data_IF_580173584219
#
_entry.id   IF_580173584219
#
_cell.length_a   1.000
_cell.length_b   1.000
_cell.length_c   1.000
_cell.angle_alpha   90.00
_cell.angle_beta   90.00
_cell.angle_gamma   90.00
#
_symmetry.space_group_name_H-M   'P 1'
#
loop_
_entity.id
_entity.type
_entity.pdbx_description
1 polymer ?
#
# COMPACT_ATOMS: atom_id res chain seq x y z
N UNK A 1 23.71 8.31 16.77
CA UNK A 1 24.01 7.52 16.07
C UNK A 1 22.66 6.79 15.32
N UNK A 2 22.57 5.74 14.11
CA UNK A 2 21.08 5.21 13.94
C UNK A 2 21.19 4.09 14.64
N UNK A 3 20.24 3.51 15.28
CA UNK A 3 20.45 2.07 15.71
C UNK A 3 19.58 0.91 14.72
N UNK A 4 20.24 -0.22 14.89
CA UNK A 4 19.55 -1.41 13.91
C UNK A 4 18.20 -1.13 13.59
N UNK A 5 17.09 -0.76 14.23
CA UNK A 5 15.68 -1.00 15.00
C UNK A 5 15.44 0.58 14.18
N UNK A 6 15.69 1.30 14.10
CA UNK A 6 15.72 2.72 13.25
C UNK A 6 15.69 2.41 12.01
N UNK A 7 17.04 2.28 11.57
CA UNK A 7 17.26 1.67 10.41
C UNK A 7 16.18 0.58 9.38
N UNK A 8 15.71 -0.21 10.13
CA UNK A 8 14.80 -1.10 10.22
C UNK A 8 13.31 -0.52 9.91
N UNK A 9 13.13 0.26 10.54
CA UNK A 9 12.43 1.19 10.50
C UNK A 9 12.00 1.87 9.26
N UNK A 10 12.76 2.32 9.14
CA UNK A 10 13.58 3.50 7.95
C UNK A 10 13.42 2.89 6.62
N UNK A 11 13.67 1.59 6.92
CA UNK A 11 13.22 0.43 5.31
C UNK A 11 12.19 0.34 5.59
N UNK A 12 11.26 -0.59 6.17
CA UNK A 12 10.21 -0.31 6.15
C UNK A 12 9.44 0.83 5.39
N UNK A 13 9.66 1.77 6.20
CA UNK A 13 9.04 2.99 5.95
C UNK A 13 9.46 3.55 3.88
N UNK A 14 10.39 3.11 3.51
CA UNK A 14 10.85 2.92 2.19
C UNK A 14 10.30 2.17 1.62
N UNK A 15 10.48 0.83 1.91
CA UNK A 15 10.04 0.12 1.08
C UNK A 15 8.38 -0.14 1.40
N UNK A 16 7.65 0.05 2.03
CA UNK A 16 6.29 -0.41 2.20
C UNK A 16 5.01 0.81 2.26
N UNK A 17 5.49 1.96 2.91
CA UNK A 17 4.99 3.40 2.99
C UNK A 17 5.38 4.05 1.46
N UNK A 18 6.43 3.26 0.89
CA UNK A 18 7.02 4.48 -0.56
C UNK A 18 7.47 6.12 0.19
N UNK A 19 7.88 6.17 1.29
CA UNK A 19 8.05 7.06 2.04
C UNK A 19 8.79 7.82 1.16
N UNK A 20 8.78 9.27 0.92
CA UNK A 20 9.94 10.30 0.19
C UNK A 20 10.95 10.16 0.53
N UNK A 21 12.17 10.69 0.38
CA UNK A 21 13.26 10.38 0.37
C UNK A 21 13.84 11.88 1.84
N UNK A 22 12.66 13.20 1.25
CA UNK A 22 12.56 13.94 2.34
C UNK A 22 11.96 13.66 3.58
N UNK A 23 10.96 12.65 3.90
CA UNK A 23 10.00 11.83 4.70
C UNK A 23 11.36 11.01 5.30
N UNK A 24 12.15 9.81 4.86
CA UNK A 24 13.00 9.38 5.77
C UNK A 24 14.08 9.88 6.21
N UNK A 25 14.77 10.86 5.81
CA UNK A 25 15.46 11.75 6.11
C UNK A 25 15.06 12.86 7.30
N UNK A 26 13.92 13.25 7.63
CA UNK A 26 13.39 13.93 8.55
C UNK A 26 12.74 12.51 9.23
N UNK A 27 11.98 11.62 9.28
CA UNK A 27 12.35 10.83 10.53
C UNK A 27 13.22 9.64 10.97
N UNK A 28 14.57 9.79 10.07
CA UNK A 28 15.70 9.49 10.83
C UNK A 28 16.26 10.34 11.36
N UNK A 29 16.46 11.60 11.45
CA UNK A 29 16.84 12.62 12.02
C UNK A 29 16.07 13.10 13.55
N UNK A 30 14.74 12.55 13.06
CA UNK A 30 13.46 12.72 14.70
C UNK A 30 13.72 11.30 15.13
N UNK A 31 14.49 10.46 14.60
CA UNK A 31 14.15 9.37 15.38
C UNK A 31 15.98 9.09 16.11
N UNK A 32 16.67 9.66 15.81
CA UNK A 32 18.34 9.80 16.07
C UNK A 32 18.36 10.80 17.27
N UNK A 33 17.53 11.73 17.19
CA UNK A 33 17.19 12.64 18.37
C UNK A 33 16.15 12.17 19.33
N UNK A 34 15.62 11.28 19.45
CA UNK A 34 14.75 10.54 20.11
C UNK A 34 15.39 9.73 21.02
N UNK A 35 16.09 8.82 20.10
CA UNK A 35 17.21 7.52 20.53
C UNK A 35 18.49 8.21 21.51
N UNK A 36 18.70 9.66 21.22
CA UNK A 36 19.42 10.09 22.32
C UNK A 36 19.32 11.15 23.45
N UNK A 37 17.45 11.06 23.12
CA UNK A 37 16.71 12.17 24.40
C UNK A 37 16.13 11.31 25.13
N UNK A 38 15.83 10.13 24.46
CA UNK A 38 14.89 9.10 25.67
C UNK A 38 15.73 8.56 26.35
N UNK A 39 15.78 8.80 28.26
CA UNK A 39 16.40 7.48 29.29
C UNK A 39 15.99 6.34 28.69
N UNK A 40 17.25 5.78 28.48
CA UNK A 40 17.52 4.10 28.16
C UNK A 40 17.17 3.56 26.35
N UNK A 41 16.92 4.94 25.38
CA UNK A 41 16.80 4.31 24.06
C UNK A 41 15.91 4.10 24.19
N UNK A 42 15.11 4.14 22.65
CA UNK A 42 13.89 3.86 22.01
C UNK A 42 13.22 2.59 22.80
N UNK A 43 14.62 1.31 22.67
CA UNK A 43 14.04 0.52 23.12
C UNK A 43 13.65 -0.27 24.28
N UNK A 44 14.31 0.72 25.18
CA UNK A 44 13.74 0.01 26.62
C UNK A 44 13.63 1.32 27.62
N UNK A 45 12.77 2.07 26.97
CA UNK A 45 11.95 3.36 27.19
C UNK A 45 10.70 2.69 27.89
N UNK A 46 10.44 3.44 29.32
CA UNK A 46 9.48 3.43 29.60
C UNK A 46 7.87 4.51 29.09
N UNK A 47 6.96 4.53 29.65
CA UNK A 47 5.92 5.85 28.93
C UNK A 47 6.79 7.30 29.47
N UNK A 48 7.08 7.15 30.57
CA UNK A 48 7.87 8.32 31.49
C UNK A 48 8.41 8.63 30.74
N UNK A 49 9.67 8.49 30.35
CA UNK A 49 10.80 8.51 29.66
C UNK A 49 10.86 9.18 28.40
N UNK A 50 9.62 8.32 27.87
CA UNK A 50 8.78 8.86 26.00
C UNK A 50 8.33 10.36 26.43
N UNK A 51 7.59 10.53 27.38
CA UNK A 51 6.74 11.43 28.05
C UNK A 51 7.53 12.67 28.45
N UNK A 52 8.44 12.40 29.06
CA UNK A 52 9.56 13.37 29.68
C UNK A 52 10.13 14.23 27.91
N UNK A 53 10.77 13.48 27.10
CA UNK A 53 11.09 13.74 25.80
C UNK A 53 10.25 14.78 25.31
N UNK A 54 8.68 14.00 24.78
CA UNK A 54 7.93 14.77 24.56
C UNK A 54 7.95 16.20 25.04
N UNK A 55 7.85 16.70 26.50
CA UNK A 55 7.41 17.44 27.34
C UNK A 55 9.06 18.78 27.00
N UNK A 56 10.00 18.10 27.04
CA UNK A 56 11.00 18.25 26.52
C UNK A 56 11.46 19.23 25.09
N UNK A 57 10.54 18.80 24.42
CA UNK A 57 10.57 19.72 22.54
C UNK A 57 10.22 20.79 22.98
N UNK A 58 9.06 20.96 23.55
CA UNK A 58 8.67 22.61 23.61
C UNK A 58 9.84 23.59 23.89
N UNK A 59 10.83 23.01 25.27
CA UNK A 59 11.75 23.65 25.88
C UNK A 59 12.93 24.15 24.85
N UNK A 60 13.06 23.15 23.74
CA UNK A 60 13.83 23.51 22.84
C UNK A 60 13.81 24.57 21.56
N UNK A 61 12.32 25.43 21.68
CA UNK A 61 11.74 26.28 21.11
C UNK A 61 11.59 26.02 19.33
N UNK A 62 11.59 24.88 19.43
CA UNK A 62 10.81 23.90 18.09
C UNK A 62 9.65 24.59 17.83
N UNK A 63 9.35 24.72 15.93
CA UNK A 63 8.17 25.12 15.51
C UNK A 63 6.98 23.85 15.97
N UNK A 64 5.39 24.18 16.13
CA UNK A 64 4.58 23.16 16.34
C UNK A 64 4.73 22.16 15.71
N UNK A 65 4.90 22.24 14.08
CA UNK A 65 4.82 21.74 13.27
C UNK A 65 6.22 20.42 13.55
N UNK A 66 7.12 21.03 13.65
CA UNK A 66 8.49 20.33 14.09
C UNK A 66 8.42 19.44 15.49
N UNK A 67 7.65 20.00 15.99
CA UNK A 67 7.40 19.09 17.55
C UNK A 67 5.96 17.64 17.26
N UNK A 68 5.25 18.55 16.07
CA UNK A 68 4.16 17.46 15.56
C UNK A 68 4.68 15.95 14.61
N UNK A 69 5.57 17.04 14.36
CA UNK A 69 6.24 15.71 13.35
C UNK A 69 7.19 14.53 13.98
N UNK A 70 8.09 15.19 15.16
CA UNK A 70 8.93 14.27 15.89
C UNK A 70 7.86 13.92 16.37
N UNK A 71 7.09 13.73 16.98
CA UNK A 71 6.62 13.12 17.83
C UNK A 71 5.61 11.82 16.89
N UNK A 72 5.24 12.31 15.72
CA UNK A 72 4.77 11.22 14.53
C UNK A 72 5.67 10.13 14.06
N UNK A 73 7.00 10.75 14.43
CA UNK A 73 8.41 9.54 13.89
C UNK A 73 8.28 8.56 14.96
N UNK A 74 8.15 9.30 16.07
CA UNK A 74 8.50 8.15 17.06
C UNK A 74 7.06 7.11 17.92
N UNK A 75 6.15 7.92 17.25
CA UNK A 75 4.65 6.94 17.25
C UNK A 75 4.79 6.06 16.57
N UNK A 76 5.04 6.42 15.06
CA UNK A 76 5.21 5.14 13.92
C UNK A 76 5.90 4.01 14.51
N UNK A 77 7.50 4.64 15.22
CA UNK A 77 8.31 3.75 15.35
C UNK A 77 8.29 2.53 16.39
N UNK A 78 7.41 2.92 17.77
CA UNK A 78 6.60 1.88 18.58
C UNK A 78 5.82 1.39 17.94
N UNK A 79 4.90 1.70 16.75
CA UNK A 79 3.98 0.89 16.24
C UNK A 79 4.49 -0.32 15.64
N UNK A 80 5.61 -0.11 14.87
CA UNK A 80 6.55 -0.83 14.07
C UNK A 80 7.35 -1.77 15.04
N UNK A 81 7.44 -1.50 16.37
CA UNK A 81 9.06 -2.11 16.86
C UNK A 81 7.34 -3.08 17.50
N UNK A 82 6.66 -3.22 17.73
CA UNK A 82 5.30 -3.37 18.01
C UNK A 82 4.64 -4.86 17.21
N UNK A 83 4.70 -4.32 15.99
CA UNK A 83 4.59 -5.26 14.54
C UNK A 83 5.53 -6.52 14.57
N UNK A 84 6.70 -5.93 15.04
CA UNK A 84 7.55 -6.98 14.67
C UNK A 84 8.14 -7.44 15.78
N UNK A 85 6.86 -7.85 17.18
CA UNK A 85 7.44 -8.39 18.72
C UNK A 85 8.56 -8.12 19.18
N UNK A 86 9.44 -6.83 18.61
CA UNK A 86 10.51 -6.44 19.44
C UNK A 86 10.14 -5.62 20.76
N UNK A 87 9.24 -5.45 20.72
CA UNK A 87 8.54 -4.88 22.17
C UNK A 87 7.13 -5.57 22.66
N UNK A 88 6.98 -6.04 23.66
CA UNK A 88 5.31 -6.18 23.76
C UNK A 88 4.42 -4.97 24.01
N UNK A 89 4.89 -3.83 24.47
CA UNK A 89 4.05 -2.62 24.43
C UNK A 89 4.49 -1.55 23.43
N UNK A 90 3.46 -0.27 23.75
CA UNK A 90 4.08 1.17 22.95
C UNK A 90 4.01 2.11 24.21
N UNK A 91 5.17 2.54 24.39
CA UNK A 91 5.19 3.23 25.47
C UNK A 91 5.11 4.93 24.68
N UNK A 92 4.54 4.99 23.74
CA UNK A 92 4.32 6.52 23.13
C UNK A 92 3.18 6.64 23.25
N UNK A 93 1.91 5.84 24.04
CA UNK A 93 0.45 5.55 23.48
C UNK A 93 -0.29 6.56 24.41
N UNK A 94 0.36 7.17 25.68
CA UNK A 94 -0.88 8.31 26.77
C UNK A 94 -0.68 9.39 25.69
N UNK A 95 -1.15 10.21 25.54
CA UNK A 95 -2.00 11.77 25.76
C UNK A 95 -3.22 10.75 24.89
N UNK A 96 -4.29 10.73 26.22
CA UNK A 96 -5.67 9.90 26.22
C UNK A 96 -6.57 9.59 25.06
N UNK A 97 -6.69 8.40 25.18
CA UNK A 97 -8.02 7.49 25.26
C UNK A 97 -7.93 6.10 26.25
N UNK A 98 -8.92 5.68 26.72
CA UNK A 98 -9.39 4.07 27.81
C UNK A 98 -9.03 3.57 26.85
N UNK A 99 -8.28 2.28 27.69
CA UNK A 99 -8.53 0.29 27.18
C UNK A 99 -10.04 0.23 26.11
N UNK A 100 -9.83 0.51 25.34
CA UNK A 100 -10.43 -0.47 24.30
C UNK A 100 -9.56 -1.45 23.29
N UNK A 101 -10.34 -2.65 23.03
CA UNK A 101 -9.26 -3.87 23.36
C UNK A 101 -8.92 -3.64 22.10
N UNK A 102 -7.59 -3.95 21.24
CA UNK A 102 -7.26 -3.65 20.46
C UNK A 102 -8.15 -4.00 19.07
N UNK A 103 -8.56 -3.42 18.76
CA UNK A 103 -9.47 -3.82 16.93
C UNK A 103 -8.05 -3.99 16.14
N UNK A 104 -7.82 -5.12 15.73
CA UNK A 104 -6.68 -4.63 14.60
C UNK A 104 -7.41 -3.64 13.16
N UNK A 105 -6.52 -2.45 13.13
CA UNK A 105 -6.61 -1.61 12.23
C UNK A 105 -7.56 -2.43 11.12
N UNK A 106 -8.94 -1.75 11.10
CA UNK A 106 -9.81 -2.46 10.27
C UNK A 106 -9.59 -2.03 8.76
N UNK A 107 -8.68 -3.52 7.94
CA UNK A 107 -8.77 -3.84 6.63
C UNK A 107 -10.35 -3.12 6.27
N UNK A 108 -10.42 -2.62 4.70
CA UNK A 108 -11.36 -2.84 4.44
C UNK A 108 -12.34 -3.93 4.26
N UNK A 109 -13.30 -4.34 4.93
CA UNK A 109 -14.12 -5.40 4.70
C UNK A 109 -14.47 -6.01 2.92
N UNK A 110 -14.81 -7.21 2.85
CA UNK A 110 -14.81 -7.41 1.50
C UNK A 110 -16.28 -6.77 1.20
N UNK A 111 -17.39 -6.57 2.22
CA UNK A 111 -18.53 -5.57 1.31
C UNK A 111 -18.01 -4.06 1.46
N UNK A 112 -16.94 -3.83 2.26
CA UNK A 112 -16.71 -2.61 1.48
C UNK A 112 -15.87 -2.34 0.32
N UNK A 113 -15.23 -3.37 -0.20
CA UNK A 113 -14.44 -3.14 -1.15
C UNK A 113 -15.76 -3.36 -1.94
N UNK A 114 -16.70 -4.09 -2.03
CA UNK A 114 -17.51 -4.44 -3.15
C UNK A 114 -18.67 -2.98 -3.66
N UNK A 115 -19.10 -2.59 -2.05
CA UNK A 115 -19.65 -1.46 -2.17
C UNK A 115 -19.03 -0.06 -2.80
N UNK A 116 -17.57 0.11 -2.77
CA UNK A 116 -16.63 0.81 -3.70
C UNK A 116 -16.35 0.73 -5.16
N UNK A 117 -16.57 -0.40 -5.58
CA UNK A 117 -16.82 -0.61 -6.90
C UNK A 117 -18.03 -0.71 -7.50
N UNK A 118 -19.16 -1.02 -6.62
CA UNK A 118 -20.07 -0.52 -7.58
C UNK A 118 -20.02 0.78 -7.05
N UNK A 119 -19.61 1.89 -6.27
CA UNK A 119 -19.56 3.21 -6.39
C UNK A 119 -18.77 3.52 -7.90
N UNK A 120 -17.49 2.96 -7.95
CA UNK A 120 -16.52 3.07 -8.67
C UNK A 120 -17.55 2.74 -10.37
N UNK A 121 -18.37 1.91 -10.39
CA UNK A 121 -18.96 1.32 -11.70
C UNK A 121 -20.42 2.62 -11.94
N UNK A 122 -20.77 2.88 -11.16
CA UNK A 122 -21.86 3.79 -11.12
C UNK A 122 -21.28 5.63 -11.89
N UNK A 123 -20.20 5.51 -11.77
CA UNK A 123 -19.46 6.78 -12.62
C UNK A 123 -19.96 6.64 -14.32
N UNK A 124 -20.22 7.64 -14.68
CA UNK A 124 -20.14 8.01 -15.88
C UNK A 124 -19.29 7.24 -16.82
N UNK A 125 -19.52 6.60 -18.00
CA UNK A 125 -18.81 6.69 -19.43
C UNK A 125 -17.10 6.06 -18.89
N UNK A 126 -16.41 6.52 -19.74
CA UNK A 126 -14.66 5.99 -19.46
C UNK A 126 -13.97 6.43 -18.22
N UNK A 127 -14.76 7.09 -17.72
CA UNK A 127 -14.15 7.50 -16.13
C UNK A 127 -14.71 6.09 -15.07
N UNK A 128 -16.07 5.79 -15.13
CA UNK A 128 -16.04 4.74 -14.27
C UNK A 128 -15.35 3.07 -14.96
N UNK A 129 -14.99 2.98 -16.17
CA UNK A 129 -14.32 2.02 -16.30
C UNK A 129 -13.21 1.82 -15.90
N UNK A 130 -12.08 3.50 -16.21
CA UNK A 130 -11.10 3.27 -15.53
C UNK A 130 -10.98 3.27 -13.78
N UNK A 131 -11.49 3.58 -13.55
CA UNK A 131 -11.97 3.44 -11.61
C UNK A 131 -12.05 2.06 -11.09
N UNK A 132 -12.80 1.65 -11.86
CA UNK A 132 -13.13 -0.16 -11.54
C UNK A 132 -11.74 -1.02 -12.09
N UNK A 133 -11.31 -0.82 -13.04
CA UNK A 133 -9.78 -1.36 -13.56
C UNK A 133 -8.51 -0.48 -12.30
N UNK A 134 -8.44 0.01 -12.20
CA UNK A 134 -7.54 0.92 -11.09
C UNK A 134 -7.90 0.63 -9.55
N UNK A 135 -8.87 -0.14 -8.93
CA UNK A 135 -9.04 -0.89 -8.19
C UNK A 135 -9.43 -2.15 -7.72
N UNK A 136 -9.25 -2.92 -8.90
CA UNK A 136 -9.79 -3.94 -9.04
C UNK A 136 -8.20 -4.50 -9.12
N UNK A 137 -7.09 -3.39 -9.96
CA UNK A 137 -6.05 -4.49 -10.39
C UNK A 137 -5.10 -3.86 -9.09
N UNK A 138 -5.30 -3.04 -7.98
CA UNK A 138 -5.26 -2.22 -6.65
C UNK A 138 -5.45 -3.49 -6.13
N UNK A 139 -6.44 -4.39 -5.96
CA UNK A 139 -6.61 -5.21 -4.84
C UNK A 139 -6.43 -6.72 -5.26
N UNK A 140 -6.84 -7.09 -6.40
CA UNK A 140 -6.65 -8.57 -7.20
C UNK A 140 -5.20 -8.78 -7.04
N UNK A 141 -4.06 -7.50 -7.35
CA UNK A 141 -2.48 -8.22 -7.70
C UNK A 141 -1.77 -7.91 -7.19
N UNK A 142 -1.69 -7.16 -5.78
CA UNK A 142 -0.89 -6.90 -4.88
C UNK A 142 -0.24 -6.01 -5.30
N UNK A 143 -0.44 -4.71 -6.42
CA UNK A 143 0.89 -3.80 -7.19
C UNK A 143 0.68 -2.78 -6.09
N UNK A 144 1.89 -2.54 -6.12
CA UNK A 144 2.47 -0.96 -5.15
C UNK A 144 1.17 0.36 -5.83
N UNK A 145 1.45 1.32 -5.57
CA UNK A 145 0.39 2.59 -6.20
C UNK A 145 1.45 2.77 -7.72
N UNK A 146 2.48 3.24 -7.36
CA UNK A 146 3.61 3.83 -8.31
C UNK A 146 3.93 2.64 -9.82
N UNK A 147 3.81 1.58 -9.39
CA UNK A 147 3.75 0.22 -10.14
C UNK A 147 2.29 0.40 -10.76
N UNK A 148 1.40 0.18 -10.50
CA UNK A 148 -0.10 0.31 -10.59
C UNK A 148 -0.19 1.28 -11.93
N UNK A 149 0.14 2.87 -12.01
CA UNK A 149 0.01 3.78 -12.64
C UNK A 149 1.22 3.53 -13.83
N UNK A 150 2.00 3.35 -13.41
CA UNK A 150 3.37 2.63 -14.37
C UNK A 150 2.80 1.75 -15.33
N UNK A 151 1.83 0.82 -15.21
CA UNK A 151 1.47 -0.29 -15.73
C UNK A 151 1.76 0.58 -17.66
N UNK A 152 1.93 -0.38 -18.24
CA UNK A 152 2.07 0.59 -20.00
C UNK A 152 0.97 -0.87 -20.63
N UNK A 153 0.08 -0.53 -21.16
CA UNK A 153 -0.76 -1.23 -22.61
C UNK A 153 -0.30 -2.30 -22.95
N UNK A 154 1.22 -2.74 -23.13
CA UNK A 154 1.73 -4.10 -23.90
C UNK A 154 1.59 -5.20 -22.76
N UNK A 155 1.65 -4.56 -21.54
CA UNK A 155 1.38 -5.41 -20.27
C UNK A 155 0.48 -6.24 -20.03
N UNK A 156 -0.23 -5.39 -20.80
CA UNK A 156 -1.87 -5.83 -20.47
C UNK A 156 -3.04 -6.75 -21.58
N UNK A 157 -2.24 -6.06 -23.18
CA UNK A 157 -2.86 -6.01 -23.88
C UNK A 157 -3.75 -7.26 -24.31
N UNK A 158 -2.62 -8.59 -24.21
CA UNK A 158 -2.89 -9.84 -24.59
C UNK A 158 -3.30 -10.95 -23.61
N UNK A 159 -4.00 -9.94 -22.56
CA UNK A 159 -4.94 -10.34 -21.63
C UNK A 159 -4.50 -11.24 -20.51
N UNK A 160 -3.02 -11.48 -19.85
CA UNK A 160 -2.10 -12.03 -19.18
C UNK A 160 -2.70 -12.54 -18.64
N UNK A 161 -2.67 -14.02 -17.30
CA UNK A 161 -2.87 -14.24 -16.22
C UNK A 161 -2.31 -13.60 -15.10
N UNK A 162 -1.05 -12.90 -15.92
CA UNK A 162 -0.03 -12.72 -14.84
C UNK A 162 0.74 -11.12 -15.03
N UNK A 163 1.13 -10.19 -14.30
CA UNK A 163 1.95 -9.41 -14.58
C UNK A 163 3.79 -9.52 -14.18
N UNK A 164 4.42 -8.99 -15.01
CA UNK A 164 5.60 -8.86 -14.48
C UNK A 164 5.98 -7.48 -13.76
N UNK A 165 6.32 -7.50 -12.83
CA UNK A 165 6.27 -6.43 -11.71
C UNK A 165 7.78 -6.09 -11.31
N UNK A 166 8.42 -4.99 -12.34
CA UNK A 166 9.66 -5.04 -11.59
C UNK A 166 9.99 -3.90 -9.93
N UNK A 167 10.56 -4.85 -9.24
CA UNK A 167 10.34 -3.76 -7.74
C UNK A 167 12.26 -3.66 -7.76
N UNK A 168 12.60 -2.96 -6.60
CA UNK A 168 13.77 -1.91 -6.00
C UNK A 168 14.53 -3.09 -6.64
N UNK A 169 15.74 -3.20 -7.42
CA UNK A 169 17.21 -3.68 -7.46
C UNK A 169 16.91 -4.19 -8.23
N UNK A 170 16.17 -4.56 -9.37
CA UNK A 170 15.79 -5.18 -10.64
C UNK A 170 15.15 -6.42 -10.68
N UNK A 171 14.87 -6.87 -9.11
CA UNK A 171 14.27 -8.05 -9.05
C UNK A 171 12.67 -7.79 -9.57
N UNK A 172 12.34 -8.78 -10.13
CA UNK A 172 10.67 -9.40 -10.77
C UNK A 172 10.67 -9.95 -10.02
N UNK A 173 8.89 -9.28 -9.82
CA UNK A 173 8.16 -10.70 -9.38
C UNK A 173 6.69 -10.70 -10.20
N UNK A 174 5.94 -11.97 -10.11
CA UNK A 174 4.18 -11.76 -10.92
C UNK A 174 3.60 -11.45 -9.45
N UNK A 175 2.43 -11.00 -10.24
CA UNK A 175 1.86 -10.02 -9.52
C UNK A 175 0.27 -10.65 -10.73
N UNK A 176 -0.47 -11.87 -9.90
CA UNK A 176 -1.46 -12.69 -10.34
C UNK A 176 -2.85 -11.48 -10.81
N UNK A 177 -3.65 -12.01 -11.97
CA UNK A 177 -4.89 -11.22 -12.10
C UNK A 177 -5.81 -12.23 -11.86
N UNK A 178 -6.59 -12.11 -11.02
CA UNK A 178 -8.26 -13.03 -11.16
C UNK A 178 -9.14 -12.47 -12.11
N UNK A 179 -9.87 -13.31 -12.85
CA UNK A 179 -11.13 -12.76 -13.97
C UNK A 179 -11.50 -11.28 -13.70
N UNK A 180 -11.87 -10.99 -12.50
CA UNK A 180 -12.60 -9.65 -11.73
C UNK A 180 -11.69 -8.36 -12.53
N UNK A 181 -10.59 -8.76 -12.02
CA UNK A 181 -9.15 -7.44 -12.56
C UNK A 181 -9.12 -8.09 -13.95
N UNK A 182 -9.04 -9.02 -14.65
CA UNK A 182 -8.91 -8.90 -16.27
C UNK A 182 -9.74 -8.61 -17.16
N UNK A 183 -11.04 -9.24 -16.91
CA UNK A 183 -12.26 -8.59 -16.66
C UNK A 183 -12.47 -6.72 -16.78
N UNK A 184 -12.25 -6.14 -16.10
CA UNK A 184 -12.58 -4.71 -15.78
C UNK A 184 -11.24 -3.88 -16.31
N UNK A 185 -10.12 -4.80 -16.95
CA UNK A 185 -9.06 -4.34 -17.69
C UNK A 185 -9.52 -3.96 -18.94
N UNK A 186 -9.88 -5.14 -19.87
CA UNK A 186 -10.55 -5.78 -20.71
C UNK A 186 -11.62 -4.05 -21.13
N UNK A 187 -12.56 -4.12 -20.40
CA UNK A 187 -13.74 -2.96 -20.55
C UNK A 187 -13.04 -1.57 -20.35
N UNK A 188 -11.95 -1.01 -19.72
CA UNK A 188 -11.66 -0.14 -19.82
C UNK A 188 -10.36 0.34 -21.02
N UNK A 189 -9.76 -1.13 -21.26
CA UNK A 189 -8.94 -1.28 -22.52
C UNK A 189 -9.77 -0.44 -23.44
N UNK A 190 -10.85 -1.37 -24.17
CA UNK A 190 -11.70 -0.97 -25.14
C UNK A 190 -12.63 0.84 -24.99
N UNK A 191 -13.07 1.22 -23.67
CA UNK A 191 -13.49 2.49 -23.81
C UNK A 191 -12.10 3.26 -23.82
N UNK A 192 -11.00 3.24 -23.38
CA UNK A 192 -9.67 4.12 -23.66
C UNK A 192 -9.43 4.17 -25.03
N UNK A 193 -9.50 2.94 -25.57
CA UNK A 193 -9.08 3.16 -27.37
C UNK A 193 -10.32 3.39 -28.69
N UNK A 194 -11.97 3.31 -27.55
CA UNK A 194 -12.45 3.78 -28.62
C UNK A 194 -12.67 5.28 -28.52
N UNK A 195 -11.92 5.90 -27.51
CA UNK A 195 -11.69 7.53 -27.37
C UNK A 195 -10.34 7.87 -28.40
N UNK A 196 -9.26 6.87 -28.63
CA UNK A 196 -8.40 7.68 -29.08
C UNK A 196 -8.37 8.52 -30.84
N UNK A 197 -8.00 9.44 -30.97
CA UNK A 197 -7.79 10.29 -31.85
C UNK A 197 -6.70 9.73 -32.50
N UNK A 198 -7.05 9.14 -34.26
CA UNK A 198 -5.76 8.51 -35.29
C UNK A 198 -4.68 9.73 -35.19
N UNK A 199 -5.06 10.80 -34.83
CA UNK A 199 -3.68 11.64 -35.59
C UNK A 199 -2.94 12.09 -34.03
N UNK A 200 -2.62 11.59 -33.03
CA UNK A 200 -1.77 11.83 -31.78
C UNK A 200 -1.20 10.21 -31.51
N UNK A 201 0.31 10.20 -31.07
CA UNK A 201 0.80 8.99 -30.57
C UNK A 201 0.36 8.96 -29.21
N UNK A 202 -0.31 7.20 -28.90
CA UNK A 202 -0.42 7.36 -27.85
C UNK A 202 0.69 7.10 -26.44
N UNK A 203 0.33 7.93 -25.41
CA UNK A 203 1.58 7.70 -24.59
C UNK A 203 1.04 6.36 -24.22
N UNK A 204 2.53 5.49 -23.65
CA UNK A 204 2.54 3.81 -23.33
C UNK A 204 1.63 3.48 -22.19
N UNK A 205 0.93 4.38 -21.37
CA UNK A 205 0.42 4.00 -20.15
C UNK A 205 -1.06 3.97 -20.45
N UNK A 206 -1.49 2.56 -19.46
CA UNK A 206 -2.69 2.04 -18.96
C UNK A 206 -3.60 3.15 -19.18
N UNK A 207 -2.71 4.04 -17.85
CA UNK A 207 -3.94 4.85 -17.05
C UNK A 207 -3.14 6.11 -17.43
N UNK A 208 -3.22 6.77 -18.37
CA UNK A 208 -3.02 7.97 -19.28
C UNK A 208 -3.36 9.33 -17.70
N UNK A 209 -2.65 10.12 -17.97
CA UNK A 209 -3.16 11.64 -17.39
C UNK A 209 -3.67 12.10 -18.43
N UNK A 210 -4.95 13.35 -18.16
CA UNK A 210 -5.67 14.08 -18.90
C UNK A 210 -5.20 14.76 -20.02
N UNK A 211 -3.32 14.81 -19.75
CA UNK A 211 -2.61 15.30 -20.88
C UNK A 211 -2.43 14.47 -21.58
N UNK A 212 -2.37 13.50 -21.74
CA UNK A 212 -1.49 12.40 -22.55
C UNK A 212 -0.18 12.33 -22.76
N UNK A 213 0.39 12.40 -21.52
CA UNK A 213 2.00 12.73 -21.87
C UNK A 213 2.53 11.66 -21.02
N UNK A 214 1.51 12.33 -19.72
CA UNK A 214 2.40 11.07 -18.93
C UNK A 214 1.45 9.98 -17.99
N UNK A 215 1.44 9.19 -17.06
CA UNK A 215 0.60 8.18 -17.07
C UNK A 215 -0.20 9.36 -15.08
N UNK A 216 -1.39 8.48 -14.46
CA UNK A 216 -2.13 9.54 -13.54
C UNK A 216 -1.36 8.75 -12.47
N UNK A 217 -1.77 10.42 -11.85
CA UNK A 217 -0.86 10.49 -10.91
C UNK A 217 -1.32 9.87 -9.62
N UNK A 218 -0.14 9.75 -8.28
CA UNK A 218 -0.85 8.94 -7.21
C UNK A 218 -2.21 10.12 -6.72
N UNK A 219 -1.65 11.09 -6.40
CA UNK A 219 -2.65 12.29 -5.47
C UNK A 219 -3.86 12.03 -6.64
N UNK A 220 -4.16 12.08 -7.97
CA UNK A 220 -5.10 12.06 -8.54
C UNK A 220 -6.12 11.07 -8.11
N UNK A 221 -5.39 9.28 -8.49
CA UNK A 221 -5.82 8.44 -7.33
C UNK A 221 -6.53 8.32 -6.33
N UNK A 222 -6.03 9.08 -5.52
CA UNK A 222 -6.59 9.09 -4.34
C UNK A 222 -7.44 10.11 -4.29
N UNK A 223 -7.59 11.29 -4.97
CA UNK A 223 -8.66 11.61 -4.69
C UNK A 223 -10.29 11.32 -6.10
N UNK A 224 -9.77 10.21 -6.54
CA UNK A 224 -10.74 9.28 -7.27
C UNK A 224 -11.33 8.33 -6.02
N UNK A 225 -10.57 7.34 -5.69
CA UNK A 225 -10.69 6.79 -4.59
C UNK A 225 -11.77 7.77 -3.44
N UNK A 226 -11.18 8.43 -2.26
CA UNK A 226 -12.30 9.66 -1.71
C UNK A 226 -13.55 9.51 -2.34
N UNK A 227 -13.44 9.96 -3.56
CA UNK A 227 -14.79 10.09 -3.83
C UNK A 227 -15.77 9.27 -4.02
N UNK A 228 -15.26 7.99 -4.19
CA UNK A 228 -15.50 6.57 -4.66
C UNK A 228 -16.21 5.93 -3.02
N UNK A 229 -15.17 6.56 -2.27
CA UNK A 229 -15.96 5.99 -0.85
C UNK A 229 -16.61 6.64 -0.18
N UNK A 230 -16.47 8.09 -0.82
CA UNK A 230 -18.00 9.03 0.11
C UNK A 230 -19.49 8.19 -0.72
N UNK A 231 -19.15 7.87 -1.82
CA UNK A 231 -20.08 7.55 -2.67
C UNK A 231 -20.51 6.09 -2.47
N UNK A 232 -19.27 5.57 -1.66
CA UNK A 232 -20.23 3.75 -1.19
C UNK A 232 -20.64 3.63 0.13
N UNK A 233 -20.72 5.24 0.39
CA UNK A 233 -20.81 5.32 2.29
C UNK A 233 -20.22 5.05 2.82
N UNK A 234 -18.55 4.95 2.71
CA UNK A 234 -17.25 4.63 3.39
C UNK A 234 -16.35 5.89 3.66
N UNK A 235 -15.86 5.80 5.27
CA UNK A 235 -15.44 6.60 5.51
C UNK A 235 -14.02 7.18 4.74
N UNK A 236 -14.04 8.29 3.91
CA UNK A 236 -12.64 8.57 2.79
C UNK A 236 -10.91 8.15 3.48
N UNK A 237 -11.17 8.72 4.90
CA UNK A 237 -9.86 8.42 5.56
C UNK A 237 -9.49 6.84 5.45
N UNK A 238 -9.92 5.98 5.69
CA UNK A 238 -9.71 4.41 5.69
C UNK A 238 -9.79 3.96 4.31
N UNK A 239 -9.87 4.74 3.20
CA UNK A 239 -9.68 4.40 1.68
C UNK A 239 -8.35 4.67 1.12
N UNK A 240 -7.39 4.22 1.00
CA UNK A 240 -6.42 4.65 0.26
C UNK A 240 -5.66 3.60 -0.72
N UNK A 241 -4.92 3.70 -1.81
CA UNK A 241 -4.25 2.29 -2.15
C UNK A 241 -3.19 1.68 -1.46
N UNK A 242 -2.75 2.43 -0.57
CA UNK A 242 -2.22 0.90 0.35
C UNK A 242 -3.09 0.71 1.30
N UNK A 243 -4.61 0.94 1.32
CA UNK A 243 -5.32 -0.15 2.28
C UNK A 243 -5.99 -0.69 1.51
N UNK A 244 -6.37 -0.91 0.09
CA UNK A 244 -6.67 -1.37 -0.98
C UNK A 244 -6.03 -2.94 -1.04
N UNK A 245 -4.08 -2.44 -1.10
CA UNK A 245 -2.90 -3.62 -0.97
C UNK A 245 -3.84 -4.33 0.21
N UNK A 246 -3.30 -3.75 1.03
CA UNK A 246 -3.39 -4.51 2.61
C UNK A 246 -4.72 -5.41 2.72
N UNK A 247 -5.62 -5.13 1.84
CA UNK A 247 -7.13 -5.52 2.19
C UNK A 247 -7.00 -7.35 1.22
N UNK A 248 -6.03 -6.73 0.28
CA UNK A 248 -5.56 -7.99 -0.70
C UNK A 248 -4.74 -9.14 0.40
N UNK A 249 -3.68 -8.46 0.70
CA UNK A 249 -2.97 -9.20 1.98
C UNK A 249 -3.78 -10.09 3.01
N UNK A 250 -4.73 -9.34 3.60
CA UNK A 250 -5.28 -10.04 4.67
C UNK A 250 -6.48 -11.00 4.21
N UNK A 251 -7.28 -10.72 2.85
CA UNK A 251 -8.35 -11.40 2.85
C UNK A 251 -7.94 -12.95 2.37
N UNK A 252 -6.57 -12.66 0.90
CA UNK A 252 -5.74 -14.18 0.97
C UNK A 252 -5.41 -14.77 2.36
N UNK A 253 -5.14 -14.16 3.24
CA UNK A 253 -4.69 -14.73 4.59
C UNK A 253 -6.47 -15.88 4.95
N UNK A 254 -6.98 -14.55 5.35
CA UNK A 254 -8.49 -14.83 5.91
C UNK A 254 -8.80 -16.14 4.64
N UNK A 255 -8.77 -16.18 3.69
CA UNK A 255 -9.63 -17.18 3.04
C UNK A 255 -8.56 -18.48 2.69
N UNK A 256 -7.06 -18.88 3.93
CA UNK A 256 -6.17 -19.44 4.11
C UNK A 256 -5.15 -20.08 2.97
N UNK A 257 -4.82 -18.86 2.38
CA UNK A 257 -3.82 -18.38 1.89
C UNK A 257 -2.60 -18.60 2.59
N UNK A 258 -1.52 -19.61 2.30
CA UNK A 258 0.06 -19.82 2.57
C UNK A 258 0.38 -18.34 3.16
N UNK A 259 1.19 -17.95 4.03
CA UNK A 259 1.98 -16.93 4.28
C UNK A 259 3.20 -16.09 3.73
N UNK A 260 3.51 -17.30 3.06
CA UNK A 260 4.85 -17.06 2.26
C UNK A 260 4.68 -16.76 1.30
N UNK A 261 3.34 -17.88 0.71
CA UNK A 261 2.76 -17.50 -0.82
C UNK A 261 2.56 -15.84 -0.95
N UNK A 262 1.71 -15.28 0.12
CA UNK A 262 0.92 -14.30 0.20
C UNK A 262 2.73 -12.90 0.39
N UNK A 263 3.47 -13.17 1.03
CA UNK A 263 4.67 -12.41 1.06
C UNK A 263 5.18 -12.60 -0.54
N UNK A 264 5.63 -13.31 -0.72
CA UNK A 264 5.71 -14.01 -2.39
C UNK A 264 5.04 -13.02 -3.21
N UNK A 265 3.97 -12.63 -3.26
CA UNK A 265 3.04 -12.39 -3.94
C UNK A 265 3.35 -10.85 -4.03
N UNK A 266 3.80 -10.09 -2.80
CA UNK A 266 3.64 -8.56 -2.21
C UNK A 266 5.26 -8.28 -1.68
N UNK A 267 6.10 -9.32 -2.73
CA UNK A 267 7.01 -9.08 -3.14
C UNK A 267 8.11 -8.35 -1.63
N UNK A 268 7.89 -9.07 -0.67
CA UNK A 268 8.71 -9.01 0.80
C UNK A 268 9.44 -10.29 0.51
N UNK A 269 11.24 -9.44 0.17
CA UNK A 269 12.39 -10.40 0.30
C UNK A 269 12.39 -10.62 1.85
N UNK A 270 12.51 -11.43 2.40
CA UNK A 270 14.18 -12.60 2.22
C UNK A 270 14.25 -13.75 2.47
N UNK A 271 15.45 -14.10 2.21
CA UNK A 271 16.47 -15.31 2.46
C UNK A 271 16.12 -16.73 1.34
N UNK A 272 16.12 -15.98 -0.39
CA UNK A 272 16.11 -17.18 -0.69
C UNK A 272 16.38 -16.95 -2.05
N UNK A 273 17.85 -16.35 -2.47
CA UNK A 273 18.04 -16.08 -4.27
C UNK A 273 16.82 -16.62 -4.80
N UNK A 274 16.70 -15.70 -5.80
CA UNK A 274 16.33 -15.99 -7.34
C UNK A 274 15.85 -17.66 -8.01
N UNK A 275 15.19 -18.00 -7.28
CA UNK A 275 14.51 -19.43 -7.45
C UNK A 275 13.49 -18.87 -9.47
N UNK A 276 14.42 -18.86 -10.12
CA UNK A 276 14.00 -19.06 -11.46
C UNK A 276 12.24 -19.16 -11.63
N UNK A 277 11.50 -18.51 -11.78
CA UNK A 277 10.02 -18.68 -11.65
C UNK A 277 9.39 -19.99 -12.87
N UNK A 278 9.57 -21.28 -12.23
CA UNK A 278 9.06 -22.39 -12.74
C UNK A 278 7.99 -22.35 -13.44
N UNK A 279 7.64 -23.19 -14.23
CA UNK A 279 5.76 -23.26 -14.51
C UNK A 279 5.25 -23.09 -13.29
N UNK A 280 5.65 -24.38 -12.36
CA UNK A 280 4.61 -25.09 -11.45
C UNK A 280 4.77 -24.00 -10.30
N UNK A 281 5.85 -23.02 -10.52
CA UNK A 281 5.88 -22.19 -8.93
C UNK A 281 4.35 -20.91 -9.46
N UNK A 282 4.56 -20.30 -11.05
CA UNK A 282 2.91 -19.73 -11.48
C UNK A 282 2.32 -20.08 -11.07
N UNK A 283 2.12 -21.35 -11.67
CA UNK A 283 0.55 -22.11 -11.50
C UNK A 283 0.05 -21.71 -10.00
N UNK A 284 1.06 -22.06 -9.20
CA UNK A 284 0.69 -22.49 -7.33
C UNK A 284 0.20 -20.89 -7.02
N UNK A 285 0.83 -20.04 -7.72
CA UNK A 285 0.54 -18.02 -6.97
C UNK A 285 -0.96 -17.91 -7.57
N UNK A 286 -0.91 -18.44 -8.90
CA UNK A 286 -1.94 -18.10 -9.26
C UNK A 286 -2.80 -18.79 -9.55
N UNK A 287 -3.34 -20.39 -9.25
CA UNK A 287 -3.88 -21.21 -8.20
C UNK A 287 -4.60 -20.56 -6.44
N UNK A 288 -2.99 -19.74 -5.98
CA UNK A 288 -3.84 -19.20 -4.79
C UNK A 288 -4.63 -18.05 -5.05
N UNK A 289 -4.45 -16.98 -5.21
CA UNK A 289 -5.20 -16.26 -6.22
C UNK A 289 -6.45 -16.59 -6.28
N UNK A 290 -6.84 -17.32 -7.41
CA UNK A 290 -8.03 -17.79 -7.71
C UNK A 290 -8.50 -18.76 -7.02
N UNK A 291 -8.29 -19.21 -5.86
CA UNK A 291 -8.79 -20.53 -5.43
C UNK A 291 -9.34 -19.52 -3.66
N UNK A 292 -8.32 -18.74 -3.29
CA UNK A 292 -8.36 -17.86 -1.75
C UNK A 292 -8.96 -16.49 -2.13
N UNK A 293 -8.71 -15.36 -2.96
CA UNK A 293 -9.08 -14.11 -2.91
C UNK A 293 -10.54 -14.25 -3.08
N UNK A 294 -10.98 -13.54 -2.49
CA UNK A 294 -12.91 -12.73 -2.63
C UNK A 294 -13.48 -12.42 -3.67
N UNK A 295 -12.59 -12.29 -5.04
CA UNK A 295 -12.93 -11.55 -6.22
C UNK A 295 -12.75 -12.58 -6.74
N UNK A 296 -12.40 -13.59 -7.05
CA UNK A 296 -12.00 -14.90 -7.81
C UNK A 296 -13.38 -15.51 -8.06
N UNK A 297 -14.13 -14.92 -9.07
CA UNK A 297 -15.26 -15.65 -9.21
C UNK A 297 -15.02 -17.01 -10.07
N UNK A 298 -15.67 -18.15 -9.68
CA UNK A 298 -15.37 -19.68 -10.77
C UNK A 298 -15.99 -18.73 -12.03
N UNK A 299 -14.97 -19.36 -12.91
CA UNK A 299 -15.23 -19.27 -14.49
C UNK A 299 -16.13 -20.13 -15.25
#
# INVERSE_FOLDING_TARGET
MSTPQIEAFLEMMAVERAASPHTLAAYGRDLADAEAGVVGGLMSADEQAVEAWYAGLGARGLSPATQARRRAAVRQFYRFALGEGWRADDPSRRLDAPKQGRALPKSLSRDEIERLLVAAAARDGAAGLRLVALVELAYASGLRVSELLALKVEAVRRDPAYLIVRGKGGKERLAPLNASAREATRAWLTARDATRKPETPDGPWLFPSPAGRNHLTPRRFAQLLDQAAIDAGIDPARVSPHVLRHAFATHLLEGGADLRVVQTLLGHADIGTTQIYTHVAVDRLTQTVRDKHPLARDG
#
